data_IF_090319749632
#
_entry.id   IF_090319749632
#
_cell.length_a   1.000
_cell.length_b   1.000
_cell.length_c   1.000
_cell.angle_alpha   90.00
_cell.angle_beta   90.00
_cell.angle_gamma   90.00
#
_symmetry.space_group_name_H-M   'P 1'
#
loop_
_entity.id
_entity.type
_entity.pdbx_description
1 polymer ?
#
# COMPACT_ATOMS: atom_id res chain seq x y z
N UNK A 1 -54.06 37.55 -8.01
CA UNK A 1 -52.11 36.91 -8.66
C UNK A 1 -51.55 35.92 -7.38
N UNK A 2 -51.53 35.04 -7.26
CA UNK A 2 -50.47 34.66 -5.90
C UNK A 2 -49.26 33.70 -6.81
N UNK A 3 -47.99 34.72 -6.05
CA UNK A 3 -47.24 34.22 -6.39
C UNK A 3 -46.97 32.43 -6.13
N UNK A 4 -46.48 31.79 -7.48
CA UNK A 4 -46.10 30.05 -6.64
C UNK A 4 -44.50 30.00 -7.48
N UNK A 5 -43.59 31.31 -6.96
CA UNK A 5 -42.48 31.42 -7.15
C UNK A 5 -41.64 31.50 -5.99
N UNK A 6 -41.44 29.87 -5.13
CA UNK A 6 -40.66 29.89 -3.68
C UNK A 6 -40.56 28.64 -3.49
N UNK A 7 -40.46 27.53 -4.54
CA UNK A 7 -40.13 25.74 -3.71
C UNK A 7 -39.55 25.21 -4.14
N UNK A 8 -38.66 25.80 -5.30
CA UNK A 8 -37.95 25.42 -6.68
C UNK A 8 -35.86 25.43 -6.46
N UNK A 9 -35.91 26.46 -5.62
CA UNK A 9 -34.66 26.82 -5.45
C UNK A 9 -33.67 26.28 -4.48
N UNK A 10 -34.43 25.32 -3.47
CA UNK A 10 -34.02 25.02 -2.11
C UNK A 10 -33.38 23.42 -2.49
N UNK A 11 -33.49 23.04 -3.46
CA UNK A 11 -33.64 21.47 -4.06
C UNK A 11 -32.08 21.42 -4.62
N UNK A 12 -31.04 22.74 -5.06
CA UNK A 12 -30.00 22.29 -6.18
C UNK A 12 -28.58 22.48 -5.53
N UNK A 13 -28.83 22.70 -4.09
CA UNK A 13 -27.65 22.94 -3.15
C UNK A 13 -27.28 21.94 -2.09
N UNK A 14 -27.97 21.20 -2.25
CA UNK A 14 -27.73 19.70 -1.75
C UNK A 14 -26.67 18.47 -2.46
N UNK A 15 -26.71 18.70 -3.71
CA UNK A 15 -25.92 17.88 -4.72
C UNK A 15 -24.44 18.46 -4.83
N UNK A 16 -23.92 19.02 -4.47
CA UNK A 16 -22.35 19.65 -4.52
C UNK A 16 -21.68 19.50 -3.12
N UNK A 17 -22.07 18.37 -2.45
CA UNK A 17 -21.29 18.32 -1.10
C UNK A 17 -20.72 16.96 -1.05
N UNK A 18 -20.97 16.38 -2.45
CA UNK A 18 -20.43 14.60 -2.64
C UNK A 18 -19.23 14.48 -3.33
N UNK A 19 -18.73 15.27 -3.63
CA UNK A 19 -17.46 15.22 -4.89
C UNK A 19 -15.97 15.80 -3.76
N UNK A 20 -16.43 15.84 -2.94
CA UNK A 20 -15.04 15.87 -1.67
C UNK A 20 -13.90 15.14 -1.67
N UNK A 21 -13.76 14.19 -1.51
CA UNK A 21 -13.07 12.74 -1.05
C UNK A 21 -12.67 11.49 -1.84
N UNK A 22 -12.16 12.30 -3.17
CA UNK A 22 -11.43 11.55 -4.02
C UNK A 22 -9.68 11.92 -3.67
N UNK A 23 -8.86 10.34 -3.18
CA UNK A 23 -7.84 10.76 -2.39
C UNK A 23 -7.26 11.00 -4.33
N UNK A 24 -6.23 12.26 -4.20
CA UNK A 24 -6.00 12.92 -5.35
C UNK A 24 -4.69 11.80 -5.64
N UNK A 25 -4.89 11.18 -7.32
CA UNK A 25 -4.01 10.75 -7.74
C UNK A 25 -2.92 10.87 -7.76
N UNK A 26 -1.69 11.05 -7.49
CA UNK A 26 -0.46 11.17 -8.10
C UNK A 26 0.70 11.74 -7.13
N UNK A 27 -0.18 11.82 -5.70
CA UNK A 27 1.30 11.46 -4.17
C UNK A 27 2.01 10.56 -4.49
N UNK A 28 3.36 10.63 -3.32
CA UNK A 28 3.99 9.56 -3.42
C UNK A 28 3.16 8.23 -2.35
N UNK A 29 2.84 7.44 -2.21
CA UNK A 29 2.43 6.57 -1.26
C UNK A 29 2.75 4.83 -1.63
N UNK A 30 1.52 4.30 -0.91
CA UNK A 30 1.91 2.16 -1.12
C UNK A 30 0.06 2.06 -0.64
N UNK A 31 0.39 1.13 -1.18
CA UNK A 31 -1.30 0.08 -0.94
C UNK A 31 -0.86 -1.62 -0.79
N UNK A 32 -1.29 -2.05 0.25
CA UNK A 32 -0.86 -3.76 0.38
C UNK A 32 -2.43 -4.36 0.56
N UNK A 33 -2.38 -5.12 -0.19
CA UNK A 33 -3.12 -5.84 -0.46
C UNK A 33 -3.74 -7.50 -0.04
N UNK A 34 -4.37 -8.05 0.87
CA UNK A 34 -4.20 -9.83 1.12
C UNK A 34 -5.21 -10.31 0.37
N UNK A 35 -5.14 -10.96 -0.50
CA UNK A 35 -5.78 -11.45 -1.50
C UNK A 35 -6.75 -10.47 -2.14
N UNK A 36 -6.45 -9.35 -2.84
CA UNK A 36 -7.08 -8.48 -3.27
C UNK A 36 -8.00 -7.31 -2.25
N UNK A 37 -7.99 -7.57 -1.16
CA UNK A 37 -8.50 -6.35 -0.03
C UNK A 37 -7.41 -5.95 0.57
N UNK A 38 -7.71 -4.29 0.75
CA UNK A 38 -6.53 -3.55 0.99
C UNK A 38 -6.29 -3.67 2.38
N UNK A 39 -5.28 -4.07 3.09
CA UNK A 39 -4.77 -4.11 4.87
C UNK A 39 -4.37 -2.97 5.21
N UNK A 40 -3.53 -2.55 4.30
CA UNK A 40 -2.96 -1.46 4.39
C UNK A 40 -2.14 -0.26 3.36
N UNK A 41 -3.38 1.23 3.96
CA UNK A 41 -2.89 2.18 2.83
C UNK A 41 -2.56 3.44 3.35
N UNK A 42 -1.47 3.83 2.82
CA UNK A 42 -0.28 5.13 3.06
C UNK A 42 -0.18 6.23 2.40
N UNK A 43 -0.76 7.09 2.46
CA UNK A 43 -0.07 8.68 1.22
C UNK A 43 0.02 9.85 1.79
N UNK A 44 0.97 10.22 0.95
CA UNK A 44 1.23 11.61 1.65
C UNK A 44 2.19 12.18 2.80
N UNK A 45 2.27 12.64 3.76
CA UNK A 45 2.51 12.56 4.98
C UNK A 45 2.47 11.36 5.89
N UNK A 46 1.94 10.74 5.34
CA UNK A 46 1.58 9.31 6.14
C UNK A 46 2.17 8.07 5.41
N UNK A 47 2.77 8.34 4.65
CA UNK A 47 3.73 7.86 4.01
C UNK A 47 4.93 6.95 4.85
N UNK A 48 5.00 7.38 5.97
CA UNK A 48 6.26 7.26 6.72
C UNK A 48 5.78 6.49 8.04
N UNK A 49 4.26 6.39 8.08
CA UNK A 49 3.84 5.58 9.24
C UNK A 49 3.98 4.07 9.15
N UNK A 50 4.73 3.31 9.91
CA UNK A 50 4.62 2.03 9.99
C UNK A 50 3.43 1.03 10.43
N UNK A 51 2.92 0.51 9.97
CA UNK A 51 1.53 -0.31 10.36
C UNK A 51 1.89 -1.82 10.36
N UNK A 52 1.47 -2.34 11.53
CA UNK A 52 1.62 -3.86 11.68
C UNK A 52 0.84 -4.53 10.77
N UNK A 53 1.18 -5.42 10.18
CA UNK A 53 0.27 -6.90 9.34
C UNK A 53 0.54 -7.89 9.82
N UNK A 54 -0.70 -8.88 10.27
CA UNK A 54 -0.69 -10.00 10.80
C UNK A 54 -0.95 -10.96 9.99
N UNK A 55 -0.28 -11.72 9.48
CA UNK A 55 -0.44 -12.97 8.93
C UNK A 55 -0.44 -14.52 9.57
N UNK A 56 -0.24 -14.27 10.88
CA UNK A 56 -0.39 -15.71 11.66
C UNK A 56 -1.63 -16.27 11.20
N UNK A 57 -2.67 -16.04 11.20
CA UNK A 57 -4.28 -16.58 10.73
C UNK A 57 -4.24 -16.75 8.95
N UNK A 58 -3.17 -15.93 8.25
CA UNK A 58 -3.07 -16.52 7.28
C UNK A 58 -3.04 -17.51 6.27
N UNK A 59 -3.87 -17.96 5.38
CA UNK A 59 -3.15 -19.59 4.69
C UNK A 59 -2.19 -19.41 3.89
N UNK A 60 -1.29 -20.29 3.62
CA UNK A 60 0.17 -20.59 3.10
C UNK A 60 -0.36 -20.14 1.43
N UNK A 61 -1.46 -20.30 0.59
CA UNK A 61 -1.82 -19.98 -0.79
C UNK A 61 -2.05 -18.27 -0.78
N UNK A 62 -2.22 -17.75 0.43
CA UNK A 62 -2.68 -16.38 0.65
C UNK A 62 -1.52 -15.45 -0.33
N UNK A 63 -2.07 -14.36 -0.48
CA UNK A 63 -0.83 -13.34 -1.65
C UNK A 63 -0.81 -12.34 -0.93
N UNK A 64 0.37 -11.54 -0.97
CA UNK A 64 0.12 -10.29 -0.60
C UNK A 64 0.64 -9.23 -2.20
N UNK A 65 -0.18 -8.24 -2.17
CA UNK A 65 0.21 -7.59 -3.59
C UNK A 65 0.34 -6.29 -3.12
N UNK A 66 1.58 -5.62 -3.21
CA UNK A 66 2.09 -3.93 -3.04
C UNK A 66 2.20 -3.75 -4.41
N UNK A 67 1.59 -2.45 -4.12
CA UNK A 67 1.88 -1.03 -5.26
C UNK A 67 2.67 0.21 -4.35
N UNK A 68 3.42 0.72 -5.57
CA UNK A 68 3.90 2.07 -4.79
C UNK A 68 3.87 2.87 -6.07
N UNK A 69 3.77 3.86 -5.25
CA UNK A 69 3.46 5.21 -6.41
C UNK A 69 4.75 6.57 -5.62
N UNK A 70 4.83 6.51 -7.18
CA UNK A 70 6.43 7.19 -7.18
C UNK A 70 5.28 8.76 -7.72
N UNK A 71 4.87 9.23 -7.51
CA UNK A 71 4.28 10.40 -7.90
C UNK A 71 3.49 10.89 -9.43
N UNK A 72 3.41 9.26 -9.58
CA UNK A 72 3.01 9.39 -11.15
C UNK A 72 3.97 8.85 -11.94
N UNK A 73 4.76 8.38 -11.78
CA UNK A 73 5.91 8.05 -12.47
C UNK A 73 6.60 6.33 -12.09
N UNK A 74 6.69 5.63 -13.32
CA UNK A 74 7.06 4.61 -13.22
C UNK A 74 8.15 4.15 -12.29
N UNK A 75 8.21 2.97 -11.28
CA UNK A 75 9.33 2.50 -10.66
C UNK A 75 10.53 1.75 -11.19
N UNK A 76 11.66 2.01 -11.44
CA UNK A 76 12.60 1.12 -11.91
C UNK A 76 13.29 0.40 -10.60
N UNK A 77 13.89 -0.81 -11.36
CA UNK A 77 14.69 -1.57 -10.05
C UNK A 77 14.10 -1.58 -8.87
N UNK A 78 13.32 -2.13 -8.92
CA UNK A 78 12.08 -2.58 -8.10
C UNK A 78 12.56 -3.48 -7.23
N UNK A 79 12.60 -3.40 -6.26
CA UNK A 79 12.94 -4.51 -4.74
C UNK A 79 12.34 -4.71 -3.65
N UNK A 80 11.58 -5.57 -3.21
CA UNK A 80 10.67 -5.90 -2.04
C UNK A 80 11.56 -6.97 -1.12
N UNK A 81 12.13 -6.24 0.57
CA UNK A 81 13.09 -6.69 0.93
C UNK A 81 12.13 -7.08 2.50
N UNK A 82 12.59 -8.23 2.59
CA UNK A 82 11.96 -8.67 4.29
C UNK A 82 13.25 -8.68 5.06
N UNK A 83 13.68 -7.98 6.40
CA UNK A 83 14.29 -8.24 6.94
C UNK A 83 13.98 -8.80 8.61
N UNK A 84 14.82 -9.15 9.17
CA UNK A 84 14.52 -9.42 10.33
C UNK A 84 14.53 -8.21 11.60
N UNK A 85 14.13 -8.33 12.97
CA UNK A 85 14.13 -7.00 13.73
C UNK A 85 15.55 -6.51 14.02
N UNK A 86 16.87 -7.06 13.33
CA UNK A 86 18.05 -6.69 13.80
C UNK A 86 18.66 -6.04 11.99
N UNK A 87 17.76 -5.60 11.40
CA UNK A 87 17.42 -5.79 10.12
C UNK A 87 18.95 -6.04 8.81
N UNK A 88 18.89 -7.57 9.00
CA UNK A 88 19.53 -8.74 8.55
C UNK A 88 18.08 -8.96 7.04
N UNK A 89 19.06 -8.73 6.31
CA UNK A 89 17.99 -9.15 5.24
C UNK A 89 17.73 -10.95 5.19
N UNK A 90 16.45 -11.49 4.92
CA UNK A 90 16.28 -12.66 5.08
C UNK A 90 16.05 -13.32 3.65
N UNK A 91 15.10 -11.89 2.83
CA UNK A 91 14.87 -12.54 1.68
C UNK A 91 14.76 -10.89 0.56
N UNK A 92 14.80 -11.01 -0.53
CA UNK A 92 15.20 -10.29 -1.66
C UNK A 92 14.09 -11.46 -2.86
N UNK A 93 13.11 -9.87 -3.59
CA UNK A 93 12.03 -10.25 -3.67
C UNK A 93 12.34 -8.72 -5.26
N UNK A 94 12.74 -9.39 -6.97
CA UNK A 94 13.08 -8.61 -7.56
C UNK A 94 12.06 -8.41 -8.79
N UNK A 95 11.53 -7.08 -9.08
CA UNK A 95 10.18 -6.97 -10.10
C UNK A 95 10.99 -6.02 -11.29
N UNK A 96 10.54 -6.52 -12.15
CA UNK A 96 10.80 -6.34 -14.02
C UNK A 96 10.52 -4.06 -13.11
N UNK A 97 10.90 -3.16 -14.09
CA UNK A 97 10.76 -2.02 -14.51
C UNK A 97 9.18 -1.53 -14.29
N UNK A 98 8.68 -1.12 -13.79
CA UNK A 98 7.00 -1.08 -13.93
C UNK A 98 6.83 0.02 -15.74
N UNK A 99 5.59 -0.55 -16.13
CA UNK A 99 5.47 0.45 -17.51
C UNK A 99 4.71 1.24 -16.92
N UNK A 100 3.93 1.10 -16.17
CA UNK A 100 2.91 2.07 -15.43
C UNK A 100 3.13 2.81 -14.29
N UNK A 101 2.69 4.18 -13.99
CA UNK A 101 3.06 4.46 -12.71
C UNK A 101 2.40 3.67 -11.52
N UNK A 102 1.64 2.97 -11.40
CA UNK A 102 0.97 1.63 -10.54
C UNK A 102 1.42 0.76 -11.26
N UNK A 103 2.53 -0.49 -10.09
CA UNK A 103 2.63 -1.81 -10.96
C UNK A 103 2.66 -2.73 -9.64
N UNK A 104 2.02 -3.44 -9.90
CA UNK A 104 1.09 -4.66 -8.60
C UNK A 104 2.91 -5.94 -8.48
N UNK A 105 3.49 -5.42 -7.43
CA UNK A 105 4.45 -6.52 -6.75
C UNK A 105 3.71 -7.45 -5.97
N UNK A 106 4.20 -9.09 -6.57
CA UNK A 106 3.53 -10.11 -6.05
C UNK A 106 4.30 -10.39 -5.16
N UNK A 107 4.20 -11.19 -3.52
CA UNK A 107 4.75 -12.04 -2.90
C UNK A 107 3.55 -12.77 -2.04
N UNK A 108 3.97 -14.24 -2.54
CA UNK A 108 3.59 -15.21 -1.94
C UNK A 108 3.50 -15.04 -0.15
N UNK A 109 2.25 -15.30 0.56
CA UNK A 109 2.88 -15.39 2.07
C UNK A 109 3.14 -16.85 2.61
N UNK A 110 3.52 -17.96 1.74
CA UNK A 110 3.88 -18.95 2.55
C UNK A 110 5.75 -18.51 2.25
N UNK A 111 6.10 -17.62 1.35
CA UNK A 111 7.38 -17.55 1.17
C UNK A 111 8.18 -16.67 2.73
N UNK A 112 7.15 -15.97 2.80
CA UNK A 112 7.56 -15.31 4.05
C UNK A 112 7.24 -15.75 5.40
N UNK A 113 5.98 -16.72 5.32
CA UNK A 113 5.94 -17.39 6.67
C UNK A 113 7.17 -18.40 6.69
N UNK A 114 7.95 -19.00 5.61
CA UNK A 114 9.25 -19.89 5.49
C UNK A 114 10.32 -19.58 6.02
N UNK A 115 10.37 -17.71 6.49
CA UNK A 115 11.60 -16.91 7.00
C UNK A 115 11.19 -17.05 8.23
N UNK A 116 10.20 -17.48 8.83
CA UNK A 116 10.38 -17.96 10.69
C UNK A 116 11.29 -18.67 11.08
N UNK A 117 12.44 -18.05 12.35
CA UNK A 117 13.40 -18.48 12.54
C UNK A 117 13.26 -18.60 14.33
N UNK A 118 13.22 -19.61 14.94
CA UNK A 118 13.07 -19.66 16.97
C UNK A 118 12.12 -19.08 16.86
N UNK A 119 12.35 -18.27 17.63
CA UNK A 119 11.19 -17.36 18.43
C UNK A 119 10.43 -16.25 18.49
N UNK A 120 11.47 -15.69 17.42
CA UNK A 120 10.89 -14.37 16.88
C UNK A 120 9.75 -14.37 15.76
N UNK A 121 8.61 -13.53 15.77
CA UNK A 121 7.70 -13.24 14.88
C UNK A 121 7.56 -11.96 14.07
N UNK A 122 8.34 -11.45 14.41
CA UNK A 122 8.06 -10.05 13.64
C UNK A 122 9.35 -10.15 12.69
N UNK A 123 8.97 -9.36 11.34
CA UNK A 123 9.56 -9.46 10.19
C UNK A 123 9.23 -7.88 9.63
N UNK A 124 10.22 -7.03 9.16
CA UNK A 124 9.99 -5.86 8.02
C UNK A 124 10.12 -5.81 6.99
N UNK A 125 9.19 -5.55 6.35
CA UNK A 125 8.48 -4.96 5.21
C UNK A 125 9.12 -4.06 4.53
N UNK A 126 10.17 -4.14 3.20
CA UNK A 126 10.64 -2.84 3.04
C UNK A 126 10.63 -2.90 1.36
N UNK A 127 10.45 -1.66 0.91
CA UNK A 127 10.55 -1.20 -0.27
C UNK A 127 11.61 -0.78 -0.50
N UNK A 128 12.03 -0.65 -2.25
CA UNK A 128 13.25 0.31 -2.85
C UNK A 128 13.05 -0.03 -4.52
N UNK A 129 13.59 1.40 -5.05
CA UNK A 129 13.80 1.81 -6.72
C UNK A 129 14.93 2.57 -6.97
N UNK A 130 15.04 2.38 -8.20
CA UNK A 130 15.77 3.96 -8.37
C UNK A 130 15.35 4.98 -7.60
N UNK A 131 14.72 5.27 -8.03
CA UNK A 131 13.18 6.64 -7.36
C UNK A 131 13.62 6.62 -5.65
N UNK A 132 13.87 5.17 -5.33
CA UNK A 132 13.46 5.85 -3.85
C UNK A 132 14.54 4.70 -3.40
N UNK A 133 16.12 4.79 -3.25
CA UNK A 133 17.42 4.40 -3.56
C UNK A 133 17.85 3.55 -1.77
N UNK A 134 16.89 4.81 -0.66
CA UNK A 134 17.48 4.04 0.47
C UNK A 134 15.87 3.16 0.92
N UNK A 135 15.37 2.95 0.42
CA UNK A 135 13.76 1.86 0.48
C UNK A 135 13.43 2.68 1.65
N UNK A 136 12.17 2.18 1.91
CA UNK A 136 11.11 2.95 2.64
C UNK A 136 10.17 1.40 3.57
N UNK A 137 10.46 1.13 4.73
CA UNK A 137 9.59 0.15 5.76
C UNK A 137 8.17 0.47 5.35
N UNK A 138 7.24 -0.40 4.61
CA UNK A 138 5.71 -0.43 4.41
C UNK A 138 5.28 -1.10 5.65
N UNK A 139 5.83 -1.87 6.32
CA UNK A 139 4.75 -2.49 7.39
C UNK A 139 5.61 -3.24 8.56
N UNK A 140 5.26 -4.05 9.16
CA UNK A 140 5.92 -4.58 10.23
C UNK A 140 5.22 -5.60 10.13
N UNK A 141 5.93 -7.06 9.49
CA UNK A 141 4.75 -8.47 9.42
C UNK A 141 5.00 -9.10 10.42
N UNK A 142 4.03 -10.11 10.90
CA UNK A 142 3.35 -11.11 12.26
C UNK A 142 3.50 -12.22 11.67
N UNK A 143 3.98 -13.27 12.08
CA UNK A 143 3.79 -14.26 11.50
C UNK A 143 4.13 -15.49 12.52
#
# INVERSE_FOLDING_TARGET
MKSIISKTSALIVICSALFSFSPKPGGEGFEIYLNNQVVIQQYGKDVNIVKSLQLVQTSTDDKLTIKYHHCGRPGKNRLVVIKDINNKILKEFHYADATTPVSAMLVNVKDIKALKKGTSNTLKLIYSSSELPDGRILATIRI
#
